data_IF_804907885494
#
_entry.id   IF_804907885494
#
_cell.length_a   1.000
_cell.length_b   1.000
_cell.length_c   1.000
_cell.angle_alpha   90.00
_cell.angle_beta   90.00
_cell.angle_gamma   90.00
#
_symmetry.space_group_name_H-M   'P 1'
#
loop_
_entity.id
_entity.type
_entity.pdbx_description
1 polymer ?
#
# COMPACT_ATOMS: atom_id res chain seq x y z
N UNK A 1 -30.43 0.67 24.23
CA UNK A 1 -28.58 0.82 24.07
C UNK A 1 -28.37 -0.67 23.77
N UNK A 2 -27.74 -0.67 22.57
CA UNK A 2 -26.60 -1.91 22.18
C UNK A 2 -25.65 -1.76 22.62
N UNK A 3 -25.19 -2.95 23.13
CA UNK A 3 -23.97 -3.26 23.69
C UNK A 3 -22.63 -2.83 23.62
N UNK A 4 -21.29 -2.54 24.23
CA UNK A 4 -20.49 -1.83 24.02
C UNK A 4 -19.60 -3.21 23.60
N UNK A 5 -20.47 -4.58 23.84
CA UNK A 5 -19.89 -6.12 23.26
C UNK A 5 -19.84 -6.85 21.98
N UNK A 6 -20.79 -5.66 20.97
CA UNK A 6 -20.57 -6.03 19.59
C UNK A 6 -19.16 -5.83 19.13
N UNK A 7 -18.39 -5.10 19.73
CA UNK A 7 -17.12 -4.45 19.06
C UNK A 7 -16.25 -5.35 19.17
N UNK A 8 -16.22 -6.71 18.95
CA UNK A 8 -14.98 -7.51 19.57
C UNK A 8 -15.57 -9.06 19.35
N UNK A 9 -16.28 -9.16 17.77
CA UNK A 9 -16.19 -10.16 17.43
C UNK A 9 -16.86 -10.22 15.57
N UNK A 10 -16.06 -10.50 14.58
CA UNK A 10 -15.73 -11.93 14.55
C UNK A 10 -14.41 -12.26 14.01
N UNK A 11 -13.48 -12.03 14.22
CA UNK A 11 -11.45 -12.55 13.62
C UNK A 11 -12.55 -14.13 13.60
N UNK A 12 -12.69 -13.35 12.11
CA UNK A 12 -13.23 -15.34 11.29
C UNK A 12 -12.88 -14.88 10.06
N UNK A 13 -11.60 -14.39 9.82
CA UNK A 13 -10.71 -15.03 8.66
C UNK A 13 -10.68 -16.36 8.40
N UNK A 14 -11.55 -17.24 7.48
CA UNK A 14 -11.49 -18.29 7.02
C UNK A 14 -9.49 -19.49 6.86
N UNK A 15 -9.08 -19.24 8.31
CA UNK A 15 -7.88 -19.87 8.12
C UNK A 15 -7.59 -19.69 9.42
N UNK A 16 -7.83 -20.94 10.74
CA UNK A 16 -7.62 -20.33 11.92
C UNK A 16 -6.26 -21.55 12.44
N UNK A 17 -5.27 -20.68 12.03
CA UNK A 17 -3.72 -21.34 11.78
C UNK A 17 -2.73 -20.10 12.16
N UNK A 18 -1.69 -19.85 12.59
CA UNK A 18 -0.91 -19.28 13.34
C UNK A 18 0.12 -18.76 12.16
N UNK A 19 -0.17 -19.60 10.69
CA UNK A 19 0.74 -19.60 9.35
C UNK A 19 -0.98 -18.96 8.26
N UNK A 20 -0.33 -17.90 8.44
CA UNK A 20 -1.94 -16.85 7.18
C UNK A 20 -1.61 -17.70 5.97
N UNK A 21 -2.83 -18.01 5.47
CA UNK A 21 -3.41 -17.92 4.11
C UNK A 21 -4.05 -17.56 3.48
N UNK A 22 -4.11 -17.74 2.09
CA UNK A 22 -5.11 -16.80 1.39
C UNK A 22 -4.23 -15.46 0.64
N UNK A 23 -5.14 -14.89 -0.29
CA UNK A 23 -4.50 -14.02 -0.83
C UNK A 23 -3.68 -12.85 0.11
N UNK A 24 -2.61 -12.29 -0.85
CA UNK A 24 -2.10 -10.83 -0.30
C UNK A 24 -3.01 -10.04 0.98
N UNK A 25 -3.99 -9.69 0.65
CA UNK A 25 -5.03 -8.89 1.28
C UNK A 25 -5.36 -9.89 2.62
N UNK A 26 -5.72 -11.22 2.69
CA UNK A 26 -6.25 -11.52 3.46
C UNK A 26 -4.83 -12.05 4.27
N UNK A 27 -3.54 -12.49 4.36
CA UNK A 27 -2.48 -12.40 4.98
C UNK A 27 -2.07 -11.12 5.18
N UNK A 28 -2.05 -10.06 5.03
CA UNK A 28 -2.08 -8.53 5.78
C UNK A 28 -2.82 -7.92 6.59
N UNK A 29 -4.31 -8.74 6.40
CA UNK A 29 -4.94 -8.21 7.16
C UNK A 29 -4.78 -9.08 8.24
N UNK A 30 -4.62 -10.00 8.53
CA UNK A 30 -4.48 -11.25 9.65
C UNK A 30 -3.28 -10.59 10.12
N UNK A 31 -2.04 -10.39 9.29
CA UNK A 31 -0.86 -9.28 10.27
C UNK A 31 -1.47 -8.48 11.20
N UNK A 32 -2.13 -7.29 10.08
CA UNK A 32 -2.57 -5.93 10.79
C UNK A 32 -3.49 -6.44 11.81
N UNK A 33 -4.06 -7.37 12.47
CA UNK A 33 -5.08 -7.63 13.41
C UNK A 33 -4.32 -8.15 14.50
N UNK A 34 -3.61 -8.98 14.50
CA UNK A 34 -2.54 -9.55 15.41
C UNK A 34 -2.09 -8.00 16.39
N UNK A 35 -1.18 -7.15 15.31
CA UNK A 35 -0.56 -6.39 15.62
C UNK A 35 -0.99 -5.50 16.44
N UNK A 36 -2.53 -4.89 15.52
CA UNK A 36 -3.34 -4.21 16.21
C UNK A 36 -4.11 -4.33 17.70
N UNK A 37 -4.30 -5.92 17.69
CA UNK A 37 -4.94 -6.22 19.09
C UNK A 37 -3.85 -6.03 20.06
N UNK A 38 -2.42 -6.91 19.93
CA UNK A 38 -1.52 -7.02 20.81
C UNK A 38 -0.77 -5.37 21.25
N UNK A 39 -0.34 -4.17 19.84
CA UNK A 39 -0.54 -2.81 20.13
C UNK A 39 -1.07 -2.54 21.14
N UNK A 40 -2.33 -2.58 20.74
CA UNK A 40 -3.52 -1.42 21.80
C UNK A 40 -3.45 -2.44 23.49
N UNK A 41 -3.73 -3.40 23.23
CA UNK A 41 -3.53 -3.84 24.92
C UNK A 41 -2.51 -3.65 25.37
N UNK A 42 -1.07 -3.59 24.73
CA UNK A 42 0.49 -3.44 25.61
C UNK A 42 0.47 -1.04 25.65
N UNK A 43 -0.68 -0.70 24.77
CA UNK A 43 -1.33 0.36 25.04
C UNK A 43 -1.90 0.85 26.24
N UNK A 44 -3.18 0.22 26.14
CA UNK A 44 -4.29 0.22 27.47
C UNK A 44 -3.17 0.24 28.49
N UNK A 45 -1.94 -1.26 28.45
CA UNK A 45 -1.80 -1.23 30.10
C UNK A 45 -0.44 -0.19 30.07
N UNK A 46 0.34 0.11 29.45
CA UNK A 46 1.02 1.68 29.65
C UNK A 46 0.32 2.82 29.40
N UNK A 47 -0.20 3.44 29.36
CA UNK A 47 -1.21 4.34 28.98
C UNK A 47 -2.14 4.20 30.65
N UNK A 48 -2.99 3.40 31.13
CA UNK A 48 -3.19 3.35 32.09
C UNK A 48 -2.32 3.66 33.44
N UNK A 49 -1.05 2.74 33.11
CA UNK A 49 -0.11 3.11 34.31
C UNK A 49 0.83 4.51 34.46
N UNK A 50 0.60 4.90 33.09
CA UNK A 50 0.93 6.66 33.26
C UNK A 50 0.43 7.53 34.07
N UNK A 51 -0.83 7.13 33.50
CA UNK A 51 -2.64 7.93 34.22
C UNK A 51 -2.38 7.57 35.57
N UNK A 52 -2.53 6.31 35.61
CA UNK A 52 -2.36 5.77 37.56
C UNK A 52 -1.43 6.48 38.20
N UNK A 53 -0.28 6.89 37.89
CA UNK A 53 1.09 7.06 38.34
C UNK A 53 0.63 8.76 38.00
N UNK A 54 0.48 9.38 37.43
CA UNK A 54 0.13 10.78 37.15
C UNK A 54 -0.54 11.29 38.31
N UNK A 55 -1.85 10.24 38.50
CA UNK A 55 -3.04 10.80 39.72
C UNK A 55 -2.53 10.52 40.92
N UNK A 56 -2.09 9.82 41.09
CA UNK A 56 -1.23 9.43 42.67
C UNK A 56 -0.58 9.71 42.96
N UNK A 57 0.45 9.96 42.20
CA UNK A 57 1.61 11.01 42.67
C UNK A 57 1.48 12.69 41.81
N UNK A 58 0.15 13.56 41.98
CA UNK A 58 -0.14 14.38 41.52
C UNK A 58 0.09 14.96 42.23
N UNK A 59 0.95 16.28 42.64
CA UNK A 59 1.39 17.23 43.80
C UNK A 59 -0.13 17.68 43.72
N UNK A 60 -0.58 17.82 45.39
CA UNK A 60 -1.45 17.99 46.35
C UNK A 60 -1.48 18.71 47.16
N UNK A 61 -2.39 19.58 47.70
CA UNK A 61 -2.02 20.51 48.62
C UNK A 61 -2.34 19.57 50.28
N UNK A 62 -2.02 18.91 50.32
CA UNK A 62 -2.12 18.00 51.45
C UNK A 62 -0.56 17.58 51.79
N UNK A 63 -0.29 17.36 52.84
CA UNK A 63 0.56 17.03 53.97
C UNK A 63 1.45 16.15 53.16
N UNK A 64 2.60 15.88 52.71
CA UNK A 64 3.70 15.07 51.82
C UNK A 64 3.85 13.88 53.06
N UNK A 65 3.86 12.82 52.85
CA UNK A 65 3.97 11.59 53.88
C UNK A 65 5.94 11.86 54.01
N UNK A 66 6.42 12.04 55.14
CA UNK A 66 7.85 11.93 55.60
C UNK A 66 8.61 10.62 54.74
N UNK A 67 7.59 9.80 54.29
CA UNK A 67 8.46 8.48 54.01
C UNK A 67 9.13 8.50 52.77
N UNK A 68 8.80 9.56 51.71
CA UNK A 68 9.06 9.77 50.63
C UNK A 68 9.45 11.00 50.12
N UNK A 69 10.85 10.60 50.12
CA UNK A 69 12.29 11.34 49.65
C UNK A 69 12.75 11.74 48.54
N UNK A 70 12.00 12.65 47.37
CA UNK A 70 12.26 12.66 46.13
C UNK A 70 13.81 13.05 45.76
N UNK A 71 14.36 12.48 45.09
CA UNK A 71 15.73 13.09 44.85
C UNK A 71 15.95 14.29 44.71
N UNK A 72 16.66 15.13 45.19
CA UNK A 72 16.87 16.44 44.50
C UNK A 72 17.99 17.03 43.70
N UNK A 73 17.83 18.04 43.41
CA UNK A 73 18.89 18.06 42.22
C UNK A 73 20.38 18.26 42.67
N UNK A 74 21.41 17.37 42.20
CA UNK A 74 22.58 16.78 42.52
C UNK A 74 22.87 16.02 43.49
N UNK A 75 21.90 15.26 44.04
CA UNK A 75 22.23 13.52 44.36
C UNK A 75 21.92 12.89 43.87
N UNK A 76 22.86 11.96 44.15
CA UNK A 76 22.88 10.65 42.85
C UNK A 76 21.80 9.74 43.66
N UNK A 77 20.62 9.24 42.80
CA UNK A 77 19.47 8.34 43.42
C UNK A 77 20.04 6.68 44.10
N UNK A 78 20.11 7.28 45.16
CA UNK A 78 20.37 5.79 45.88
C UNK A 78 19.41 4.81 46.25
N UNK A 79 19.13 4.06 45.46
CA UNK A 79 18.13 2.93 45.41
C UNK A 79 17.22 2.10 44.49
N UNK A 80 17.29 2.73 43.79
CA UNK A 80 15.89 1.36 42.70
C UNK A 80 16.48 0.39 42.73
N UNK A 81 16.28 -0.67 43.60
CA UNK A 81 16.39 -1.94 44.18
C UNK A 81 16.76 -2.57 42.40
N UNK A 82 17.84 -3.41 42.22
CA UNK A 82 18.34 -4.23 41.59
C UNK A 82 18.16 -3.52 39.69
N UNK A 83 19.25 -3.99 39.22
CA UNK A 83 19.46 -3.76 37.83
C UNK A 83 18.38 -4.97 37.13
N UNK A 84 18.20 -5.86 37.87
CA UNK A 84 17.45 -7.00 37.58
C UNK A 84 16.10 -6.82 37.10
N UNK A 85 15.49 -5.80 37.49
CA UNK A 85 14.08 -5.33 36.75
C UNK A 85 14.11 -5.01 35.32
N UNK A 86 15.46 -4.07 35.50
CA UNK A 86 15.75 -3.44 34.34
C UNK A 86 16.20 -4.64 33.00
N UNK A 87 16.92 -5.62 33.53
CA UNK A 87 17.15 -6.75 32.56
C UNK A 87 15.97 -7.76 32.31
N UNK A 88 15.21 -7.69 33.53
CA UNK A 88 13.81 -8.60 33.35
C UNK A 88 13.34 -7.84 32.08
N UNK A 89 12.31 -7.18 31.95
CA UNK A 89 11.83 -6.28 31.51
C UNK A 89 12.54 -5.84 30.17
N UNK A 90 13.63 -5.65 29.81
CA UNK A 90 14.16 -5.27 28.83
C UNK A 90 14.28 -6.86 28.13
N UNK A 91 14.86 -7.73 28.37
CA UNK A 91 15.18 -8.98 28.00
C UNK A 91 13.44 -9.54 27.56
N UNK A 92 12.55 -9.57 28.37
CA UNK A 92 11.12 -10.18 27.82
C UNK A 92 11.08 -8.96 26.62
N UNK A 93 11.21 -7.88 26.68
CA UNK A 93 10.49 -6.71 25.62
C UNK A 93 11.57 -7.50 24.22
N UNK A 94 12.90 -8.19 24.26
CA UNK A 94 13.51 -8.32 23.52
C UNK A 94 13.20 -9.99 22.71
N UNK A 95 12.61 -10.50 23.57
CA UNK A 95 12.28 -12.01 23.21
C UNK A 95 11.17 -12.00 22.28
N UNK A 96 10.00 -11.02 22.58
CA UNK A 96 8.56 -10.28 22.09
C UNK A 96 8.68 -9.83 20.63
N UNK A 97 9.63 -8.94 20.89
CA UNK A 97 10.20 -7.84 19.54
C UNK A 97 10.51 -9.11 18.58
N UNK A 98 11.37 -9.31 18.98
CA UNK A 98 12.42 -10.76 18.08
C UNK A 98 11.27 -11.52 17.38
N UNK A 99 10.60 -12.22 18.31
CA UNK A 99 9.56 -13.23 18.06
C UNK A 99 8.80 -12.70 16.84
N UNK A 100 8.23 -11.55 16.91
CA UNK A 100 7.21 -10.95 15.85
C UNK A 100 7.61 -10.43 15.06
N UNK A 101 9.35 -10.17 14.50
CA UNK A 101 9.72 -9.84 13.64
C UNK A 101 10.52 -10.85 12.71
N UNK A 102 10.49 -12.25 13.48
CA UNK A 102 10.62 -13.18 13.08
C UNK A 102 9.04 -13.65 11.93
N UNK A 103 8.07 -14.04 13.25
CA UNK A 103 6.98 -14.16 12.39
C UNK A 103 6.43 -13.18 11.32
N UNK A 104 6.81 -12.11 11.10
CA UNK A 104 5.94 -11.48 9.82
C UNK A 104 7.19 -10.97 8.76
N UNK A 105 8.15 -11.71 9.18
CA UNK A 105 9.58 -12.07 7.92
C UNK A 105 8.85 -13.14 7.48
N UNK A 106 8.67 -14.37 7.85
CA UNK A 106 8.61 -15.45 7.90
C UNK A 106 7.00 -15.74 6.69
N UNK A 107 6.16 -14.67 7.66
CA UNK A 107 5.04 -14.60 6.48
C UNK A 107 5.17 -13.47 5.37
N UNK A 108 5.89 -12.88 5.48
CA UNK A 108 6.09 -12.21 3.77
C UNK A 108 7.03 -12.95 2.77
N UNK A 109 8.18 -14.09 3.58
CA UNK A 109 8.21 -15.02 2.55
C UNK A 109 7.26 -15.71 1.90
N UNK A 110 6.45 -16.16 2.67
CA UNK A 110 5.61 -16.83 2.13
C UNK A 110 4.58 -16.62 1.33
N UNK A 111 3.98 -15.18 1.03
CA UNK A 111 3.33 -14.55 0.40
C UNK A 111 4.04 -14.04 -1.26
N UNK A 112 5.49 -14.00 -1.23
CA UNK A 112 5.96 -13.68 -2.00
C UNK A 112 6.36 -14.71 -2.48
N UNK A 113 7.10 -16.13 -2.30
CA UNK A 113 7.02 -17.19 -2.60
C UNK A 113 5.55 -17.71 -3.77
N UNK A 114 4.26 -17.03 -3.01
CA UNK A 114 3.18 -17.32 -4.11
C UNK A 114 3.01 -16.61 -4.77
N UNK A 115 4.32 -15.98 -5.60
CA UNK A 115 4.45 -14.91 -6.70
C UNK A 115 3.62 -16.05 -7.68
N UNK A 116 3.46 -15.87 -8.61
CA UNK A 116 2.98 -16.52 -9.35
C UNK A 116 4.03 -16.52 -10.60
N UNK A 117 4.73 -17.59 -10.95
CA UNK A 117 5.62 -17.53 -12.02
C UNK A 117 5.64 -17.05 -13.33
N UNK A 118 6.22 -16.34 -14.31
CA UNK A 118 6.31 -15.89 -15.58
C UNK A 118 5.45 -16.69 -16.43
N UNK A 119 5.35 -18.04 -16.18
CA UNK A 119 4.08 -18.44 -16.72
C UNK A 119 2.74 -18.72 -16.41
N UNK A 120 2.76 -18.26 -14.70
CA UNK A 120 1.33 -18.68 -14.43
C UNK A 120 0.57 -17.56 -14.21
N UNK A 121 1.07 -16.33 -14.26
CA UNK A 121 0.46 -15.20 -14.23
C UNK A 121 -0.78 -15.21 -15.82
N UNK A 122 -2.06 -14.77 -14.90
CA UNK A 122 -3.29 -15.47 -16.42
C UNK A 122 -3.06 -13.90 -17.67
N UNK A 123 -2.67 -12.55 -16.56
CA UNK A 123 -2.23 -11.75 -17.35
C UNK A 123 -1.26 -10.50 -16.60
N UNK A 124 -0.59 -10.22 -18.02
CA UNK A 124 0.55 -9.14 -17.67
C UNK A 124 -0.01 -7.93 -18.35
N UNK A 125 0.11 -6.77 -17.77
CA UNK A 125 -0.17 -5.30 -17.87
C UNK A 125 0.46 -4.28 -17.69
N UNK A 126 1.14 -3.51 -18.97
CA UNK A 126 1.70 -2.67 -18.71
C UNK A 126 1.18 -1.61 -17.92
N UNK A 127 1.61 -0.60 -16.96
CA UNK A 127 1.20 0.50 -16.42
C UNK A 127 2.24 1.49 -16.13
N UNK A 128 1.78 2.62 -17.35
CA UNK A 128 2.74 3.94 -17.29
C UNK A 128 2.04 4.81 -16.99
N UNK A 129 2.41 5.13 -15.62
CA UNK A 129 2.41 6.78 -14.92
C UNK A 129 2.43 8.22 -15.21
N UNK A 130 1.89 9.03 -15.85
CA UNK A 130 2.04 10.37 -16.03
C UNK A 130 1.57 11.39 -15.15
N UNK A 131 2.20 12.42 -15.23
CA UNK A 131 1.45 13.46 -14.59
C UNK A 131 0.00 14.30 -15.50
N UNK A 132 -1.23 13.65 -14.92
CA UNK A 132 -1.56 13.25 -14.04
C UNK A 132 -2.72 11.76 -14.10
N UNK A 133 -1.93 10.63 -14.72
CA UNK A 133 -2.95 9.89 -14.71
C UNK A 133 -2.29 8.63 -15.01
N UNK A 134 -3.09 7.87 -15.23
CA UNK A 134 -2.57 6.03 -15.88
C UNK A 134 -2.91 5.58 -16.92
N UNK A 135 -1.72 4.71 -17.64
CA UNK A 135 -2.34 4.28 -19.00
C UNK A 135 -1.91 3.02 -18.78
N UNK A 136 -2.83 2.01 -19.34
CA UNK A 136 -2.68 0.14 -19.10
C UNK A 136 -2.69 -0.06 -20.54
N UNK A 137 -1.63 -0.88 -20.89
CA UNK A 137 -1.27 -1.51 -22.01
C UNK A 137 -1.54 -2.86 -21.47
N UNK A 138 -2.37 -4.07 -22.32
CA UNK A 138 -2.40 -5.21 -22.10
C UNK A 138 -1.59 -5.82 -23.58
N UNK A 139 -1.37 -7.12 -23.45
CA UNK A 139 -0.51 -8.21 -24.13
C UNK A 139 -0.65 -7.82 -25.97
N UNK A 140 -2.50 -7.94 -26.02
CA UNK A 140 -2.81 -7.20 -27.68
C UNK A 140 -2.42 -6.07 -28.29
N UNK A 141 -1.75 -5.45 -27.65
CA UNK A 141 -1.77 -3.67 -27.94
C UNK A 141 -2.63 -2.83 -27.31
N UNK A 142 -3.77 -3.22 -26.71
CA UNK A 142 -5.05 -2.18 -26.51
C UNK A 142 -4.73 -1.48 -25.17
N UNK A 143 -4.93 -0.39 -25.38
CA UNK A 143 -4.69 0.79 -24.61
C UNK A 143 -5.74 1.06 -23.43
N UNK A 144 -5.67 1.30 -22.59
CA UNK A 144 -7.00 1.67 -21.84
C UNK A 144 -6.89 2.60 -20.85
N UNK A 145 -7.47 3.80 -20.07
CA UNK A 145 -7.26 4.47 -19.05
C UNK A 145 -8.19 3.96 -18.05
N UNK A 146 -8.43 2.45 -17.98
CA UNK A 146 -9.20 1.73 -16.64
C UNK A 146 -8.26 0.32 -17.07
N UNK A 147 -7.82 -0.63 -15.52
CA UNK A 147 -7.66 -1.33 -15.74
C UNK A 147 -8.59 -2.18 -15.46
N UNK A 148 -8.75 -3.23 -16.60
CA UNK A 148 -9.56 -4.28 -16.39
C UNK A 148 -8.90 -5.65 -15.98
N UNK A 149 -9.35 -6.53 -15.31
CA UNK A 149 -8.43 -7.57 -14.79
C UNK A 149 -9.64 -8.49 -14.22
N UNK A 150 -9.31 -9.80 -14.69
CA UNK A 150 -9.94 -11.46 -14.21
C UNK A 150 -10.23 -11.43 -12.87
N UNK A 151 -11.09 -11.62 -11.97
CA UNK A 151 -11.42 -12.48 -10.92
C UNK A 151 -10.68 -13.33 -10.83
N UNK A 152 -10.25 -14.07 -9.36
CA UNK A 152 -9.63 -15.62 -9.12
C UNK A 152 -8.55 -16.37 -9.98
N UNK A 153 -8.17 -14.69 -10.73
CA UNK A 153 -6.87 -14.90 -11.49
C UNK A 153 -5.90 -13.87 -10.97
N UNK A 154 -4.70 -14.38 -11.14
CA UNK A 154 -2.95 -13.92 -10.57
C UNK A 154 -3.04 -12.81 -11.86
N UNK A 155 -2.60 -11.48 -11.62
CA UNK A 155 -2.43 -10.56 -12.48
C UNK A 155 -1.04 -9.71 -12.11
N UNK A 156 0.11 -9.93 -12.93
CA UNK A 156 1.08 -8.94 -13.32
C UNK A 156 1.19 -8.03 -13.70
N UNK A 157 1.59 -6.90 -12.83
CA UNK A 157 1.88 -5.24 -13.45
C UNK A 157 3.08 -5.14 -13.58
N UNK A 158 3.72 -5.05 -14.67
CA UNK A 158 4.73 -4.00 -15.11
C UNK A 158 5.35 -2.45 -15.72
N UNK A 159 5.35 -1.96 -14.30
CA UNK A 159 4.95 -0.71 -14.00
C UNK A 159 6.42 0.60 -14.06
N UNK A 160 5.74 1.41 -14.79
CA UNK A 160 6.86 2.41 -15.25
C UNK A 160 5.99 3.70 -15.20
N UNK A 161 7.32 5.45 -15.32
CA UNK A 161 6.83 6.11 -15.60
C UNK A 161 7.45 7.22 -16.68
N UNK A 162 6.60 7.76 -17.83
CA UNK A 162 7.41 8.61 -18.37
C UNK A 162 7.73 10.10 -17.95
N UNK A 163 7.93 10.47 -17.17
CA UNK A 163 8.23 11.94 -16.33
C UNK A 163 8.52 11.84 -15.12
N UNK A 164 7.79 11.32 -14.22
CA UNK A 164 8.59 12.06 -12.72
C UNK A 164 8.48 10.45 -11.91
N UNK A 165 8.56 10.59 -10.43
CA UNK A 165 8.25 8.99 -9.81
C UNK A 165 6.87 9.02 -9.33
N UNK A 166 6.13 8.22 -9.72
CA UNK A 166 4.91 8.05 -8.65
C UNK A 166 5.23 6.89 -8.27
N UNK A 167 3.65 6.30 -7.63
CA UNK A 167 3.46 5.05 -7.01
C UNK A 167 2.05 4.49 -7.91
N UNK A 168 1.96 3.17 -7.87
CA UNK A 168 0.60 2.88 -8.17
C UNK A 168 0.17 2.13 -6.92
N UNK A 169 -1.12 2.56 -6.45
CA UNK A 169 -1.15 1.73 -6.10
C UNK A 169 -3.35 1.61 -5.32
N UNK A 170 -3.08 0.13 -5.34
CA UNK A 170 -4.57 -0.11 -5.13
C UNK A 170 -5.28 -0.35 -3.31
N UNK A 171 -4.95 0.05 -2.81
CA UNK A 171 -5.10 0.12 -1.38
C UNK A 171 -6.13 -0.92 -0.84
N UNK A 172 -7.31 -1.54 -1.64
CA UNK A 172 -8.19 -2.51 -1.12
C UNK A 172 -7.78 -3.88 -1.64
N UNK A 173 -6.74 -3.90 -2.70
CA UNK A 173 -6.09 -5.12 -3.21
C UNK A 173 -4.55 -5.18 -2.09
N UNK A 174 -3.95 -4.32 -1.44
CA UNK A 174 -3.31 -4.04 -0.72
C UNK A 174 -2.05 -4.36 -1.61
N UNK A 175 -1.92 -3.62 -2.88
CA UNK A 175 -1.15 -3.70 -3.62
C UNK A 175 -0.25 -2.05 -3.96
N UNK A 176 1.40 -2.13 -4.18
CA UNK A 176 1.67 -0.80 -4.41
C UNK A 176 2.75 -0.94 -5.19
N UNK A 177 3.35 -1.07 -6.12
CA UNK A 177 5.10 -0.58 -6.70
C UNK A 177 4.99 1.06 -7.23
N UNK A 178 6.30 0.96 -7.57
CA UNK A 178 6.80 2.72 -7.59
C UNK A 178 7.07 2.45 -9.27
N UNK A 179 6.17 3.58 -9.57
CA UNK A 179 6.78 4.07 -11.29
C UNK A 179 7.48 4.71 -11.34
N UNK A 180 8.63 4.35 -12.24
CA UNK A 180 10.14 4.93 -11.82
C UNK A 180 10.55 5.37 -13.49
N UNK A 181 10.79 6.38 -14.06
CA UNK A 181 11.40 7.23 -15.04
C UNK A 181 12.29 6.53 -15.08
N UNK A 182 12.60 5.73 -16.61
CA UNK A 182 13.74 5.03 -17.10
C UNK A 182 13.82 3.31 -16.40
N UNK A 183 13.13 3.06 -16.14
CA UNK A 183 12.89 1.37 -15.52
C UNK A 183 11.87 0.96 -15.03
N UNK A 184 11.80 -0.19 -15.29
CA UNK A 184 10.15 -0.76 -14.46
C UNK A 184 10.85 -1.49 -13.38
N UNK A 185 9.18 -1.39 -12.57
CA UNK A 185 9.08 -2.35 -11.19
C UNK A 185 7.53 -3.33 -11.67
N UNK A 186 8.05 -4.01 -10.85
CA UNK A 186 7.06 -5.50 -10.75
C UNK A 186 6.52 -5.49 -9.63
N UNK A 187 4.83 -5.74 -10.02
CA UNK A 187 4.35 -6.06 -8.87
C UNK A 187 3.34 -7.44 -9.24
N UNK A 188 2.56 -8.00 -8.39
CA UNK A 188 1.06 -9.17 -8.47
C UNK A 188 0.38 -8.87 -7.67
N UNK A 189 -0.99 -9.46 -8.29
CA UNK A 189 -2.03 -9.46 -7.22
C UNK A 189 -3.08 -10.51 -7.89
N UNK A 190 -3.69 -10.69 -6.76
CA UNK A 190 -5.02 -11.79 -7.11
C UNK A 190 -6.24 -10.84 -6.28
N UNK A 191 -7.15 -10.86 -7.25
CA UNK A 191 -8.40 -10.35 -6.66
C UNK A 191 -10.02 -11.12 -6.80
N UNK A 192 -9.98 -11.69 -5.79
CA UNK A 192 -11.06 -12.92 -5.47
C UNK A 192 -12.48 -12.60 -6.02
N UNK A 193 -13.12 -10.63 -5.24
CA UNK A 193 -14.09 -10.72 -5.21
C UNK A 193 -14.69 -9.43 -6.75
N UNK A 194 -14.93 -10.14 -7.59
CA UNK A 194 -15.54 -8.67 -8.51
C UNK A 194 -16.26 -6.83 -8.13
N UNK A 195 -16.00 -6.43 -8.69
CA UNK A 195 -16.00 -4.96 -8.93
C UNK A 195 -15.19 -4.03 -9.13
N UNK A 196 -15.31 -2.74 -9.18
CA UNK A 196 -14.37 -1.66 -8.97
C UNK A 196 -13.72 -1.08 -7.91
N UNK A 197 -12.64 -0.94 -8.47
CA UNK A 197 -11.43 -0.77 -7.02
C UNK A 197 -10.78 0.67 -7.42
N UNK A 198 -10.14 1.57 -6.84
CA UNK A 198 -10.08 2.97 -7.01
C UNK A 198 -8.01 2.84 -7.13
N UNK A 199 -7.60 3.00 -8.40
CA UNK A 199 -5.76 3.17 -8.27
C UNK A 199 -5.88 4.28 -7.52
N UNK A 200 -4.82 4.63 -7.08
CA UNK A 200 -4.10 5.95 -6.78
C UNK A 200 -2.86 6.15 -6.60
N UNK A 201 -2.36 7.69 -6.80
CA UNK A 201 -0.74 8.25 -6.68
C UNK A 201 -0.24 7.63 -5.25
N UNK A 202 0.62 7.14 -5.11
CA UNK A 202 0.96 7.36 -3.60
C UNK A 202 2.56 7.65 -3.20
N UNK A 203 2.96 8.97 -4.24
CA UNK A 203 4.53 9.36 -4.18
C UNK A 203 4.24 10.78 -5.09
N UNK A 204 4.67 11.95 -4.26
CA UNK A 204 4.46 13.29 -4.52
C UNK A 204 4.54 13.58 -6.06
N UNK A 205 3.66 13.71 -6.58
CA UNK A 205 4.53 13.79 -8.10
C UNK A 205 3.87 15.02 -9.09
N UNK A 206 3.66 16.24 -7.99
CA UNK A 206 2.97 17.86 -8.76
C UNK A 206 1.46 18.22 -8.46
N UNK A 207 1.19 19.14 -8.76
CA UNK A 207 -0.06 19.85 -8.05
C UNK A 207 -1.36 18.91 -8.19
N UNK A 208 -0.89 18.35 -8.98
CA UNK A 208 -2.44 17.36 -9.39
C UNK A 208 -2.37 15.62 -8.45
N UNK A 209 -1.31 15.37 -7.92
CA UNK A 209 -1.09 14.03 -7.69
C UNK A 209 -2.46 14.01 -6.39
N UNK A 210 -3.18 14.77 -5.81
CA UNK A 210 -4.55 14.40 -4.77
C UNK A 210 -5.57 13.55 -6.31
N UNK A 211 -4.88 14.00 -7.32
CA UNK A 211 -6.05 13.70 -8.25
C UNK A 211 -6.23 12.35 -9.41
N UNK A 212 -4.92 11.96 -9.00
CA UNK A 212 -4.01 11.14 -9.67
C UNK A 212 -4.67 9.45 -9.38
N UNK A 213 -5.87 9.47 -9.84
CA UNK A 213 -6.58 8.40 -9.79
C UNK A 213 -7.23 7.28 -11.21
N UNK A 214 -6.96 6.20 -10.71
CA UNK A 214 -7.94 5.34 -12.16
C UNK A 214 -8.77 4.58 -11.56
N UNK A 215 -9.63 3.78 -12.54
CA UNK A 215 -10.86 2.93 -11.94
C UNK A 215 -9.98 1.18 -12.24
N UNK A 216 -9.82 0.60 -11.60
CA UNK A 216 -9.51 -1.37 -11.28
C UNK A 216 -10.52 -1.93 -11.62
N UNK A 217 -11.59 -2.34 -12.72
CA UNK A 217 -12.75 -3.01 -12.37
C UNK A 217 -11.88 -4.56 -12.92
N UNK A 218 -12.47 -5.51 -11.56
CA UNK A 218 -12.20 -6.81 -11.42
C UNK A 218 -13.46 -7.13 -11.81
N UNK A 219 -13.28 -8.39 -13.10
CA UNK A 219 -14.52 -8.87 -13.65
C UNK A 219 -14.64 -10.71 -14.03
N UNK A 220 -15.79 -10.44 -13.69
CA UNK A 220 -15.87 -12.30 -14.19
C UNK A 220 -15.04 -12.40 -14.90
N UNK A 221 -14.42 -13.95 -14.94
CA UNK A 221 -13.40 -14.54 -16.33
C UNK A 221 -14.05 -14.86 -17.43
N UNK A 222 -15.53 -14.97 -17.80
CA UNK A 222 -15.77 -14.57 -18.83
C UNK A 222 -15.83 -13.46 -19.71
N UNK A 223 -16.15 -12.63 -18.73
CA UNK A 223 -16.84 -11.40 -19.47
C UNK A 223 -15.19 -10.62 -19.40
N UNK A 224 -14.62 -10.98 -18.87
CA UNK A 224 -13.19 -10.56 -18.98
C UNK A 224 -12.18 -10.87 -20.47
N UNK A 225 -12.82 -12.15 -20.67
CA UNK A 225 -12.38 -12.96 -21.94
C UNK A 225 -12.89 -12.39 -22.99
N UNK A 226 -14.50 -11.90 -22.97
CA UNK A 226 -15.18 -11.55 -23.98
C UNK A 226 -15.04 -10.02 -24.06
N UNK A 227 -14.34 -9.04 -23.30
CA UNK A 227 -14.00 -7.87 -23.26
C UNK A 227 -12.61 -8.23 -24.42
N UNK A 228 -11.47 -8.67 -23.53
CA UNK A 228 -10.30 -8.87 -23.84
C UNK A 228 -10.20 -9.26 -25.95
N UNK A 229 -11.12 -10.04 -26.04
CA UNK A 229 -11.37 -10.83 -27.53
C UNK A 229 -11.76 -9.38 -28.40
N UNK A 230 -12.87 -8.96 -27.61
CA UNK A 230 -13.72 -7.13 -28.33
C UNK A 230 -12.15 -6.55 -28.55
N UNK A 231 -11.62 -6.31 -27.87
CA UNK A 231 -10.66 -5.24 -27.97
C UNK A 231 -9.59 -5.56 -29.19
N UNK A 232 -8.89 -6.85 -29.18
CA UNK A 232 -8.27 -7.11 -30.43
C UNK A 232 -8.92 -6.71 -31.41
N UNK A 233 -9.86 -6.77 -31.78
CA UNK A 233 -10.52 -6.49 -33.07
C UNK A 233 -10.66 -5.65 -33.16
N UNK A 234 -10.75 -4.10 -32.47
CA UNK A 234 -10.57 -2.74 -32.68
C UNK A 234 -9.79 -2.16 -32.85
N UNK A 235 -8.85 -1.76 -34.23
CA UNK A 235 -8.37 -0.75 -34.81
C UNK A 235 -7.91 0.42 -34.47
N UNK A 236 -7.98 0.66 -33.15
CA UNK A 236 -6.97 2.24 -32.62
C UNK A 236 -8.29 3.37 -32.23
N UNK A 237 -9.09 3.22 -31.28
CA UNK A 237 -10.12 4.45 -31.24
C UNK A 237 -9.44 5.00 -29.94
N UNK A 238 -8.39 6.26 -30.58
CA UNK A 238 -7.47 7.05 -29.94
C UNK A 238 -8.36 8.43 -29.39
N UNK A 239 -9.43 8.67 -28.25
CA UNK A 239 -10.82 9.45 -28.41
C UNK A 239 -11.88 9.02 -27.44
N UNK A 240 -11.50 8.77 -25.85
CA UNK A 240 -12.15 9.23 -25.20
C UNK A 240 -12.39 10.70 -24.29
N UNK A 241 -12.18 11.53 -24.97
CA UNK A 241 -11.86 12.83 -24.16
C UNK A 241 -13.59 12.67 -23.24
N UNK A 242 -13.05 13.38 -21.72
CA UNK A 242 -14.04 13.75 -21.42
C UNK A 242 -14.46 14.81 -21.68
N UNK A 243 -14.92 15.50 -22.35
CA UNK A 243 -15.67 16.83 -22.14
C UNK A 243 -16.76 16.46 -21.31
N UNK A 244 -17.08 17.03 -20.34
CA UNK A 244 -18.31 17.48 -19.50
C UNK A 244 -17.72 18.43 -18.35
N UNK A 245 -17.93 19.88 -18.46
CA UNK A 245 -17.52 21.07 -17.35
C UNK A 245 -17.49 21.84 -18.34
N UNK A 246 -18.66 22.18 -19.06
CA UNK A 246 -18.95 24.42 -19.03
C UNK A 246 -19.90 24.11 -18.05
N UNK A 247 -19.20 24.92 -17.30
CA UNK A 247 -20.32 26.49 -17.36
C UNK A 247 -19.57 27.39 -16.78
N UNK A 248 -20.09 28.49 -17.27
CA UNK A 248 -19.51 30.35 -17.24
C UNK A 248 -19.44 30.90 -15.62
N UNK A 249 -18.47 31.62 -15.81
CA UNK A 249 -18.06 32.57 -14.83
C UNK A 249 -17.51 33.32 -14.80
N UNK A 250 -16.35 34.65 -15.40
CA UNK A 250 -15.88 35.30 -15.61
C UNK A 250 -14.68 35.36 -14.40
N UNK A 251 -13.52 35.71 -15.32
CA UNK A 251 -12.35 36.74 -14.88
C UNK A 251 -11.51 36.80 -13.78
N UNK A 252 -10.42 36.64 -14.03
CA UNK A 252 -8.98 37.46 -13.76
C UNK A 252 -8.02 36.79 -14.29
N UNK A 253 -7.14 37.86 -15.22
CA UNK A 253 -5.85 37.75 -15.78
C UNK A 253 -4.73 37.47 -14.79
N UNK A 254 -4.02 36.95 -15.27
CA UNK A 254 -2.42 37.16 -14.88
C UNK A 254 -1.45 36.00 -16.04
N UNK A 255 -0.58 36.80 -16.76
CA UNK A 255 -0.15 35.99 -17.59
C UNK A 255 1.10 36.12 -16.64
N UNK A 256 1.49 33.96 -17.06
CA UNK A 256 2.48 33.65 -17.23
C UNK A 256 3.09 32.82 -18.89
N UNK A 257 4.16 33.69 -19.27
CA UNK A 257 4.30 33.65 -20.58
C UNK A 257 5.08 31.83 -20.79
N UNK A 258 4.32 30.92 -22.08
CA UNK A 258 4.60 30.01 -23.41
C UNK A 258 6.33 29.73 -22.93
N UNK A 259 6.25 28.25 -23.30
CA UNK A 259 7.29 27.20 -23.54
C UNK A 259 6.72 25.72 -24.10
N UNK A 260 6.58 26.31 -25.52
CA UNK A 260 5.99 25.15 -26.10
C UNK A 260 7.18 24.15 -26.33
N UNK A 261 7.04 22.87 -26.18
CA UNK A 261 7.77 21.86 -26.22
C UNK A 261 6.92 20.51 -26.82
N UNK A 262 6.01 20.60 -28.02
CA UNK A 262 5.73 19.27 -28.64
C UNK A 262 7.24 18.49 -28.93
N UNK A 263 6.85 16.98 -28.33
CA UNK A 263 7.45 16.06 -29.02
C UNK A 263 7.43 15.05 -29.18
N UNK A 264 6.65 14.76 -30.37
CA UNK A 264 6.34 13.09 -30.51
C UNK A 264 7.40 11.90 -30.65
N UNK A 265 7.37 10.92 -30.28
CA UNK A 265 8.15 9.89 -30.42
C UNK A 265 8.67 9.48 -31.43
N UNK A 266 9.93 9.60 -31.60
CA UNK A 266 10.64 9.26 -32.68
C UNK A 266 10.72 7.32 -32.79
N UNK A 267 10.17 6.58 -34.02
CA UNK A 267 10.21 5.22 -34.42
C UNK A 267 11.30 4.69 -34.32
N UNK A 268 11.59 3.93 -33.71
CA UNK A 268 12.87 3.35 -33.68
C UNK A 268 12.70 2.28 -34.70
N UNK A 269 13.67 2.22 -36.06
CA UNK A 269 13.71 1.29 -37.07
C UNK A 269 15.15 0.73 -36.45
N UNK A 270 14.36 -0.66 -37.18
CA UNK A 270 15.19 -2.26 -36.77
C UNK A 270 16.63 -1.87 -37.91
N UNK A 271 17.69 -2.40 -37.13
CA UNK A 271 18.86 -2.20 -37.85
C UNK A 271 19.55 -3.58 -37.41
N UNK A 272 19.14 -5.09 -38.25
CA UNK A 272 20.25 -5.95 -38.53
C UNK A 272 21.28 -5.77 -38.77
N UNK A 273 22.57 -5.82 -38.10
CA UNK A 273 23.64 -6.23 -38.88
C UNK A 273 24.09 -7.42 -37.87
N UNK A 274 24.51 -8.95 -39.14
CA UNK A 274 24.87 -9.84 -38.37
C UNK A 274 25.99 -9.90 -38.93
N UNK A 275 27.22 -10.20 -38.25
CA UNK A 275 28.89 -10.75 -38.44
C UNK A 275 29.38 -11.02 -36.90
N UNK A 276 29.75 -12.59 -37.58
CA UNK A 276 30.78 -13.23 -36.51
C UNK A 276 32.53 -12.92 -36.48
N UNK A 277 32.82 -13.21 -35.58
CA UNK A 277 33.78 -14.03 -35.37
C UNK A 277 34.92 -14.09 -33.74
N UNK A 278 34.96 -15.07 -33.54
CA UNK A 278 36.06 -15.34 -32.29
C UNK A 278 35.73 -15.39 -31.02
#
# INVERSE_FOLDING_TARGET
MPGLLDALAPLHGKGGGIVPRGTRTAVFQQIFDVFLVLGTLVGVVVVSYMLYNAVKYRDGEGERSDEFDPPKLGELPSGSGGGRKLFLSFGLSTVIVVSLVAWTYGTLLYVEADSPGEDEAAVEVEVTGFRFGWQFEYPNGHTASKLRVPADQSVRLHVTSDDVFHTFGVPELRVKTDAIPGRYTDTWFRANETGTYEARCFELCGAGHSYMTAEVVVMPPDEYREWYESTGNETTDAGETNASASNDGTANASAYDTATNARSPAARTAAVTGGGAA
#
